data_IF_384075051040
#
_entry.id   IF_384075051040
#
_cell.length_a   1.000
_cell.length_b   1.000
_cell.length_c   1.000
_cell.angle_alpha   90.00
_cell.angle_beta   90.00
_cell.angle_gamma   90.00
#
_symmetry.space_group_name_H-M   'P 1'
#
loop_
_entity.id
_entity.type
_entity.pdbx_description
1 polymer ?
#
# COMPACT_ATOMS: atom_id res chain seq x y z
N UNK A 1 30.63 -45.74 0.92
CA UNK A 1 28.86 -46.11 0.46
C UNK A 1 28.42 -44.92 -0.15
N UNK A 2 28.43 -44.07 0.24
CA UNK A 2 27.72 -42.68 -0.28
C UNK A 2 28.65 -42.23 -1.56
N UNK A 3 29.35 -42.36 -2.35
CA UNK A 3 29.61 -42.28 -3.67
C UNK A 3 28.91 -43.01 -4.83
N UNK A 4 28.29 -44.13 -4.17
CA UNK A 4 28.29 -45.06 -5.36
C UNK A 4 26.46 -44.46 -5.29
N UNK A 5 25.78 -44.29 -4.07
CA UNK A 5 24.44 -43.55 -4.05
C UNK A 5 24.20 -42.59 -4.91
N UNK A 6 25.32 -41.66 -4.87
CA UNK A 6 25.54 -39.99 -5.79
C UNK A 6 25.49 -40.59 -7.19
N UNK A 7 26.24 -41.12 -7.81
CA UNK A 7 26.76 -41.82 -8.74
C UNK A 7 25.68 -42.47 -9.45
N UNK A 8 24.69 -43.44 -8.80
CA UNK A 8 23.66 -43.95 -9.12
C UNK A 8 22.48 -42.98 -9.62
N UNK A 9 22.16 -41.79 -8.29
CA UNK A 9 21.32 -40.86 -8.67
C UNK A 9 21.26 -39.67 -9.34
N UNK A 10 22.94 -39.72 -10.00
CA UNK A 10 23.71 -38.67 -10.96
C UNK A 10 22.90 -39.75 -12.76
N UNK A 11 23.60 -40.74 -12.71
CA UNK A 11 23.11 -41.98 -13.92
C UNK A 11 21.33 -41.79 -13.83
N UNK A 12 20.56 -41.78 -12.76
CA UNK A 12 19.14 -41.80 -13.08
C UNK A 12 18.65 -40.86 -13.54
N UNK A 13 19.13 -39.41 -12.85
CA UNK A 13 18.71 -37.98 -13.59
C UNK A 13 19.42 -37.81 -14.96
N UNK A 14 20.50 -38.47 -15.49
CA UNK A 14 20.67 -38.39 -16.92
C UNK A 14 19.32 -39.24 -17.84
N UNK A 15 19.84 -40.60 -17.23
CA UNK A 15 18.72 -41.60 -18.04
C UNK A 15 17.16 -40.79 -18.83
N UNK A 16 17.10 -40.47 -17.83
CA UNK A 16 15.57 -39.51 -17.44
C UNK A 16 15.39 -38.32 -18.25
N UNK A 17 16.36 -37.83 -19.22
CA UNK A 17 16.74 -36.60 -19.93
C UNK A 17 17.23 -35.29 -19.32
N UNK A 18 17.48 -35.20 -18.06
CA UNK A 18 18.33 -34.51 -17.57
C UNK A 18 17.26 -34.17 -16.16
N UNK A 19 16.68 -32.50 -15.90
CA UNK A 19 16.23 -31.96 -15.30
C UNK A 19 14.99 -32.02 -15.72
N UNK A 20 13.86 -33.28 -15.73
CA UNK A 20 12.88 -33.60 -15.82
C UNK A 20 11.93 -32.25 -14.89
N UNK A 21 11.86 -31.89 -14.26
CA UNK A 21 11.58 -30.54 -13.99
C UNK A 21 11.50 -29.33 -14.76
N UNK A 22 12.49 -29.01 -14.98
CA UNK A 22 12.92 -27.59 -15.73
C UNK A 22 11.95 -28.35 -17.34
N UNK A 23 12.12 -28.96 -17.66
CA UNK A 23 11.35 -29.35 -19.42
C UNK A 23 10.03 -29.62 -18.25
N UNK A 24 9.39 -29.66 -18.09
CA UNK A 24 7.68 -29.77 -17.28
C UNK A 24 7.19 -28.48 -17.24
N UNK A 25 8.13 -27.63 -16.19
CA UNK A 25 7.87 -26.68 -16.23
C UNK A 25 8.02 -25.84 -17.52
N UNK A 26 8.79 -25.88 -18.31
CA UNK A 26 8.75 -24.85 -19.64
C UNK A 26 7.84 -26.05 -20.76
N UNK A 27 7.69 -27.07 -20.70
CA UNK A 27 6.21 -28.00 -21.64
C UNK A 27 5.09 -27.28 -21.02
N UNK A 28 4.68 -27.40 -19.81
CA UNK A 28 3.41 -27.64 -19.59
C UNK A 28 2.62 -25.81 -19.11
N UNK A 29 4.19 -25.16 -18.01
CA UNK A 29 3.96 -23.82 -17.62
C UNK A 29 3.98 -22.99 -19.06
N UNK A 30 3.89 -22.79 -19.92
CA UNK A 30 3.63 -22.33 -21.21
C UNK A 30 1.99 -22.56 -21.97
N UNK A 31 1.59 -23.15 -21.11
CA UNK A 31 0.00 -23.66 -20.89
C UNK A 31 -0.88 -23.22 -19.87
N UNK A 32 0.13 -22.86 -19.17
CA UNK A 32 -0.90 -22.27 -17.64
C UNK A 32 -0.47 -20.59 -17.69
N UNK A 33 0.78 -20.00 -18.25
CA UNK A 33 1.10 -18.89 -18.47
C UNK A 33 -0.05 -17.53 -18.58
N UNK A 34 -0.35 -16.65 -18.29
CA UNK A 34 -1.11 -15.65 -18.65
C UNK A 34 -0.41 -15.19 -20.06
N UNK A 35 -1.31 -15.57 -20.82
CA UNK A 35 -1.16 -14.83 -22.35
C UNK A 35 -1.56 -13.49 -22.80
N UNK A 36 -0.33 -12.57 -23.24
CA UNK A 36 -0.77 -11.39 -23.72
C UNK A 36 -2.04 -10.81 -23.65
N UNK A 37 -2.52 -9.71 -22.86
CA UNK A 37 -3.71 -9.68 -22.86
C UNK A 37 -4.68 -9.97 -22.41
N UNK A 38 -4.76 -11.47 -21.86
CA UNK A 38 -5.68 -12.27 -21.07
C UNK A 38 -5.60 -11.82 -19.30
N UNK A 39 -6.70 -11.53 -18.70
CA UNK A 39 -6.74 -10.74 -17.62
C UNK A 39 -7.10 -11.91 -16.60
N UNK A 40 -6.79 -12.11 -15.51
CA UNK A 40 -7.28 -13.08 -13.93
C UNK A 40 -9.25 -13.10 -14.38
N UNK A 41 -9.92 -12.23 -14.92
CA UNK A 41 -11.38 -12.17 -14.90
C UNK A 41 -11.78 -12.86 -16.23
N UNK A 42 -10.94 -13.26 -17.45
CA UNK A 42 -11.06 -13.72 -18.37
C UNK A 42 -10.77 -15.25 -18.43
N UNK A 43 -10.17 -15.56 -17.18
CA UNK A 43 -10.12 -17.23 -16.37
C UNK A 43 -10.85 -18.21 -15.94
N UNK A 44 -11.55 -16.94 -15.40
CA UNK A 44 -12.54 -17.34 -13.49
C UNK A 44 -13.76 -17.10 -13.90
N UNK A 45 -14.71 -17.66 -13.09
CA UNK A 45 -15.73 -17.41 -12.97
C UNK A 45 -15.97 -16.02 -12.49
N UNK A 46 -16.99 -15.01 -12.68
CA UNK A 46 -16.89 -14.38 -11.75
C UNK A 46 -17.43 -14.20 -10.42
N UNK A 47 -17.45 -15.34 -10.07
CA UNK A 47 -17.69 -15.62 -8.46
C UNK A 47 -16.48 -15.75 -7.68
N UNK A 48 -15.79 -16.41 -8.64
CA UNK A 48 -13.67 -16.93 -8.53
C UNK A 48 -13.52 -15.45 -7.94
N UNK A 49 -13.53 -14.33 -9.64
CA UNK A 49 -12.65 -13.27 -9.52
C UNK A 49 -13.14 -12.13 -8.27
N UNK A 50 -14.73 -12.12 -7.63
CA UNK A 50 -14.98 -11.49 -6.61
C UNK A 50 -14.50 -12.08 -5.27
N UNK A 51 -14.64 -12.80 -5.08
CA UNK A 51 -13.71 -13.88 -3.91
C UNK A 51 -12.43 -14.09 -3.73
N UNK A 52 -11.39 -13.63 -5.06
CA UNK A 52 -10.32 -13.56 -5.01
C UNK A 52 -9.91 -12.07 -4.70
N UNK A 53 -11.21 -10.95 -5.04
CA UNK A 53 -10.84 -9.39 -4.52
C UNK A 53 -10.68 -9.36 -3.36
N UNK A 54 -12.37 -10.24 -2.63
CA UNK A 54 -12.31 -9.86 -1.19
C UNK A 54 -11.48 -10.57 -0.55
N UNK A 55 -10.70 -11.30 -0.93
CA UNK A 55 -9.81 -11.70 0.00
C UNK A 55 -8.27 -11.14 -0.18
N UNK A 56 -7.89 -10.71 -0.95
CA UNK A 56 -6.91 -9.72 -1.30
C UNK A 56 -7.47 -8.42 -0.25
N UNK A 57 -8.32 -7.98 -0.83
CA UNK A 57 -8.65 -6.56 0.21
C UNK A 57 -9.13 -6.99 1.70
N UNK A 58 -9.57 -8.02 2.34
CA UNK A 58 -9.09 -8.39 3.62
C UNK A 58 -7.72 -8.46 3.92
N UNK A 59 -7.27 -9.20 3.21
CA UNK A 59 -5.43 -9.43 3.92
C UNK A 59 -4.90 -8.04 3.50
N UNK A 60 -5.51 -6.75 2.69
CA UNK A 60 -4.88 -5.62 2.86
C UNK A 60 -5.30 -4.82 4.27
N UNK A 61 -6.38 -4.83 4.52
CA UNK A 61 -7.70 -3.98 5.62
C UNK A 61 -6.78 -4.96 7.44
N UNK A 62 -6.06 -6.26 7.06
CA UNK A 62 -5.55 -7.05 8.37
C UNK A 62 -3.97 -6.25 8.40
N UNK A 63 -3.54 -5.92 7.28
CA UNK A 63 -1.79 -5.58 7.28
C UNK A 63 -1.97 -3.92 7.13
N UNK A 64 -3.37 -3.69 7.19
CA UNK A 64 -3.12 -1.88 7.71
C UNK A 64 -3.59 -1.83 8.86
N UNK A 65 -4.56 -2.58 9.51
CA UNK A 65 -4.53 -2.51 11.04
C UNK A 65 -3.35 -3.08 12.05
N UNK A 66 -2.44 -4.09 11.51
CA UNK A 66 -1.31 -4.88 12.36
C UNK A 66 -0.54 -3.14 12.60
N UNK A 67 -0.36 -2.52 11.09
CA UNK A 67 0.72 -1.61 10.83
C UNK A 67 0.23 -0.31 11.34
N UNK A 68 -1.02 0.01 11.66
CA UNK A 68 -1.54 1.19 12.46
C UNK A 68 -1.67 1.09 14.00
N UNK A 69 -1.33 -0.28 14.41
CA UNK A 69 -1.33 -0.49 15.86
C UNK A 69 0.23 -0.53 16.20
N UNK A 70 1.30 -0.50 15.34
CA UNK A 70 2.94 0.00 15.28
C UNK A 70 2.54 1.61 15.77
N UNK A 71 2.23 2.04 14.82
CA UNK A 71 2.00 3.87 14.57
C UNK A 71 1.99 4.32 16.38
N UNK A 72 0.65 3.95 16.82
CA UNK A 72 -0.16 3.99 17.85
C UNK A 72 0.44 3.53 18.97
N UNK A 73 1.73 2.51 19.33
CA UNK A 73 2.21 2.20 19.77
C UNK A 73 3.80 3.25 19.83
N UNK A 74 4.56 3.94 18.62
CA UNK A 74 5.61 4.46 18.82
C UNK A 74 6.47 3.57 17.86
N UNK A 75 6.23 2.33 17.33
CA UNK A 75 6.93 1.45 16.90
C UNK A 75 7.14 1.79 15.27
N UNK A 76 8.41 1.09 15.11
CA UNK A 76 8.78 1.21 13.89
C UNK A 76 8.00 0.55 12.77
N UNK A 77 7.66 1.26 11.50
CA UNK A 77 6.75 0.28 10.40
C UNK A 77 7.40 -0.40 9.87
N UNK A 78 6.92 -1.76 9.37
CA UNK A 78 7.49 -2.99 9.06
C UNK A 78 7.17 -3.12 7.59
N UNK A 79 6.37 -2.27 6.82
CA UNK A 79 5.63 -2.49 5.86
C UNK A 79 5.68 -0.81 5.22
N UNK A 80 6.24 -0.88 3.43
CA UNK A 80 6.17 0.54 3.12
C UNK A 80 4.89 1.54 2.98
N UNK A 81 3.58 0.79 3.66
CA UNK A 81 2.41 1.49 3.78
C UNK A 81 2.77 2.70 4.78
N UNK A 82 2.06 3.94 3.69
CA UNK A 82 1.58 4.94 4.36
C UNK A 82 1.07 4.94 5.86
N UNK A 83 0.97 4.49 7.02
CA UNK A 83 0.02 4.63 8.39
C UNK A 83 0.60 5.90 8.52
N UNK A 84 -0.13 7.14 9.68
CA UNK A 84 0.06 7.95 10.20
C UNK A 84 -0.82 7.66 11.52
N UNK A 85 -0.46 8.05 12.49
CA UNK A 85 -1.39 8.36 13.70
C UNK A 85 -2.32 9.37 13.40
N UNK A 86 -2.13 10.22 12.83
CA UNK A 86 -3.38 11.38 12.52
C UNK A 86 -4.32 10.76 11.97
N UNK A 87 -5.85 11.17 12.98
CA UNK A 87 -7.32 10.08 11.59
C UNK A 87 -7.30 10.58 10.11
N UNK A 88 -7.58 10.51 9.41
CA UNK A 88 -7.78 10.08 8.09
C UNK A 88 -8.39 11.29 7.81
N UNK A 89 -9.48 11.71 8.48
CA UNK A 89 -10.17 13.22 8.13
C UNK A 89 -9.66 14.41 8.08
N UNK A 90 -8.65 14.29 9.45
CA UNK A 90 -7.80 15.64 10.02
C UNK A 90 -6.68 15.79 8.63
N UNK A 91 -6.12 14.90 7.60
CA UNK A 91 -5.19 14.43 6.95
C UNK A 91 -6.03 15.44 5.45
N UNK A 92 -7.03 14.31 5.46
CA UNK A 92 -7.86 14.84 4.12
C UNK A 92 -8.63 16.44 4.33
N UNK A 93 -8.93 16.81 5.54
CA UNK A 93 -9.02 18.25 5.47
C UNK A 93 -7.64 19.38 5.38
N UNK A 94 -6.55 18.62 5.84
CA UNK A 94 -5.30 19.72 5.31
C UNK A 94 -4.95 19.75 3.97
N UNK A 95 -5.49 18.48 3.68
CA UNK A 95 -5.55 18.54 1.93
C UNK A 95 -6.18 19.31 1.59
N UNK A 96 -7.63 19.48 2.03
CA UNK A 96 -8.37 20.81 1.31
C UNK A 96 -7.85 21.90 1.46
N UNK A 97 -7.50 22.58 2.76
CA UNK A 97 -7.00 23.35 3.24
C UNK A 97 -6.01 24.45 2.17
N UNK A 98 -4.95 23.07 2.54
CA UNK A 98 -3.87 23.62 0.46
C UNK A 98 -4.22 24.05 -0.59
N UNK A 99 -5.70 23.44 -0.96
CA UNK A 99 -6.33 23.77 -1.99
C UNK A 99 -6.80 24.96 -1.80
N UNK A 100 -7.13 25.31 -0.77
CA UNK A 100 -7.87 26.84 -0.57
C UNK A 100 -7.00 27.89 -0.29
N UNK A 101 -5.87 27.25 -0.29
CA UNK A 101 -4.55 28.71 -0.66
C UNK A 101 -3.99 28.79 1.04
N UNK A 102 -4.20 28.27 1.51
CA UNK A 102 -4.12 28.55 3.55
C UNK A 102 -2.69 27.51 3.14
N UNK A 103 -1.44 27.81 3.79
CA UNK A 103 -0.19 27.42 3.84
C UNK A 103 -0.17 26.22 4.81
N UNK A 104 0.25 25.40 5.20
CA UNK A 104 0.24 23.92 5.73
C UNK A 104 1.55 23.22 5.82
N UNK A 105 2.82 23.51 6.99
CA UNK A 105 3.88 22.63 7.01
C UNK A 105 3.38 21.43 6.53
N UNK A 106 4.02 20.41 6.09
CA UNK A 106 4.12 18.75 6.47
C UNK A 106 3.99 18.58 7.94
N UNK A 107 2.41 17.55 8.08
CA UNK A 107 2.67 17.28 9.41
C UNK A 107 1.78 18.53 10.33
N UNK A 108 2.23 19.36 10.18
CA UNK A 108 1.92 20.79 11.45
C UNK A 108 0.50 20.73 11.58
N UNK A 109 0.11 20.75 12.84
CA UNK A 109 -1.36 21.73 13.17
C UNK A 109 -1.29 23.17 13.07
N UNK A 110 -0.41 23.69 12.25
CA UNK A 110 -0.50 25.19 12.02
C UNK A 110 -0.74 25.38 10.44
N UNK A 111 -1.77 26.64 10.44
CA UNK A 111 -2.09 27.01 9.24
C UNK A 111 -2.33 28.39 9.16
N UNK A 112 -1.44 28.81 8.60
CA UNK A 112 -0.94 30.47 8.14
C UNK A 112 -2.31 30.79 6.51
N UNK A 113 -2.83 31.79 7.11
CA UNK A 113 -3.76 32.76 6.26
C UNK A 113 -2.98 33.80 5.63
N UNK A 114 -2.77 33.41 4.38
CA UNK A 114 -2.33 34.37 3.29
C UNK A 114 -3.31 35.52 2.32
N UNK A 115 -3.22 36.53 1.94
CA UNK A 115 -3.84 37.04 1.58
C UNK A 115 -4.69 36.53 -0.02
N UNK A 116 -4.08 35.26 -0.35
CA UNK A 116 -4.30 34.51 -1.60
C UNK A 116 -5.32 33.58 -1.11
N UNK A 117 -5.62 33.64 0.03
CA UNK A 117 -6.55 32.56 0.49
C UNK A 117 -8.10 32.77 0.63
N UNK A 118 -8.51 31.51 0.20
CA UNK A 118 -10.42 31.85 0.02
C UNK A 118 -10.40 31.05 1.18
N UNK A 119 -10.93 32.12 2.30
CA UNK A 119 -11.80 31.59 3.22
C UNK A 119 -12.81 30.88 3.46
N UNK A 120 -12.75 30.19 4.39
CA UNK A 120 -14.24 29.32 4.67
C UNK A 120 -14.78 29.17 5.93
N UNK A 121 -15.51 29.29 6.66
CA UNK A 121 -15.60 29.74 7.97
C UNK A 121 -16.51 28.01 8.20
N UNK A 122 -16.90 27.43 7.69
CA UNK A 122 -17.53 26.00 7.70
C UNK A 122 -15.98 25.28 7.91
N UNK A 123 -15.00 25.54 7.07
CA UNK A 123 -13.89 24.67 7.11
C UNK A 123 -13.26 24.82 8.19
N UNK A 124 -12.87 26.05 8.41
CA UNK A 124 -12.10 26.50 9.82
C UNK A 124 -12.71 26.03 10.69
N UNK A 125 -13.51 26.06 10.57
CA UNK A 125 -14.34 26.01 12.45
C UNK A 125 -14.26 24.22 12.62
N UNK A 126 -14.78 23.25 11.70
CA UNK A 126 -13.73 22.06 10.97
C UNK A 126 -12.74 21.75 11.67
N UNK A 127 -11.41 22.56 11.10
CA UNK A 127 -10.32 22.23 11.26
C UNK A 127 -9.66 22.85 12.83
N UNK A 128 -10.42 23.51 13.52
CA UNK A 128 -10.30 24.01 14.79
C UNK A 128 -11.17 22.73 15.71
N UNK A 129 -11.92 22.56 15.02
CA UNK A 129 -12.35 21.19 16.25
C UNK A 129 -11.16 19.98 15.79
N UNK A 130 -10.42 20.17 14.75
CA UNK A 130 -9.61 19.16 14.63
C UNK A 130 -7.97 19.39 15.22
N UNK A 131 -7.89 20.70 15.83
CA UNK A 131 -6.81 21.13 16.67
C UNK A 131 -6.09 21.36 15.53
N UNK A 132 -6.51 22.26 14.28
CA UNK A 132 -5.64 22.50 13.66
C UNK A 132 -5.73 24.63 13.73
N UNK A 133 -4.82 25.14 14.18
CA UNK A 133 -4.75 26.79 14.35
C UNK A 133 -4.34 27.22 13.59
N UNK A 134 -5.20 28.43 13.35
CA UNK A 134 -4.59 29.51 12.75
C UNK A 134 -3.92 30.82 12.82
N UNK A 135 -3.03 30.99 11.71
CA UNK A 135 -2.52 32.71 12.20
C UNK A 135 -2.58 33.37 11.15
N UNK A 136 -2.58 34.30 11.02
CA UNK A 136 -2.37 35.75 9.93
C UNK A 136 -0.71 36.05 9.86
N UNK A 137 -0.61 36.01 8.47
CA UNK A 137 1.33 36.18 8.25
C UNK A 137 1.41 37.56 8.78
N UNK A 138 0.32 38.38 8.69
CA UNK A 138 0.60 39.50 9.89
C UNK A 138 1.45 39.13 11.24
N UNK A 139 1.25 37.98 11.86
CA UNK A 139 1.72 37.79 13.13
C UNK A 139 2.78 36.87 13.29
N UNK A 140 3.81 37.14 12.26
CA UNK A 140 5.04 36.33 11.72
C UNK A 140 6.32 37.12 11.63
N UNK A 141 6.03 38.40 12.24
CA UNK A 141 7.48 39.02 12.29
C UNK A 141 7.86 39.79 14.04
N UNK A 142 8.17 39.03 14.39
CA UNK A 142 8.95 39.06 15.59
C UNK A 142 10.12 38.26 15.69
#
# INVERSE_FOLDING_TARGET
MQRNASECGARANRAMGGNAGTKNLLLYGKAYRFKAGESPKDRMSAEAFDDMHRRIGESRKETFRKERRRVMFGLEQKTSLRVVRCPKEKVSLRNNLRKYGYDIPRGSNEATITSKTRRSLSMEVKAENMGIRFYTDDDTEE
#
